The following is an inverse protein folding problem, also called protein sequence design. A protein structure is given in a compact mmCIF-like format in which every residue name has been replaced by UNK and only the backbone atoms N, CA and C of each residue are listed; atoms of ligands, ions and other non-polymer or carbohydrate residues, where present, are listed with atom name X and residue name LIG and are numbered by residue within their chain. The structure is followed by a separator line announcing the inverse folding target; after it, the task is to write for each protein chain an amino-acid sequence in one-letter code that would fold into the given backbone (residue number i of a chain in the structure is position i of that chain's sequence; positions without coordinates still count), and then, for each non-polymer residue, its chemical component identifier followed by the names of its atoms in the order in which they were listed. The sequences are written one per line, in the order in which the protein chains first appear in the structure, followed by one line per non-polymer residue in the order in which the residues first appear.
data_IF_267971690823
#
_entry.id   IF_267971690823
#
_cell.length_a   1.000
_cell.length_b   1.000
_cell.length_c   1.000
_cell.angle_alpha   90.00
_cell.angle_beta   90.00
_cell.angle_gamma   90.00
#
_symmetry.space_group_name_H-M   'P 1'
#
loop_
_entity.id
_entity.type
_entity.pdbx_description
1 polymer ?
#
# COMPACT_ATOMS: atom_id res chain seq x y z
N UNK A 1 28.74 11.65 0.71
CA UNK A 1 27.51 11.75 -0.46
C UNK A 1 27.27 10.09 -0.06
N UNK A 2 27.81 9.14 0.39
CA UNK A 2 27.62 7.72 0.62
C UNK A 2 26.92 7.45 1.91
N UNK A 3 26.88 8.16 2.99
CA UNK A 3 26.41 8.03 4.27
C UNK A 3 24.67 8.08 3.90
N UNK A 4 24.44 8.74 2.96
CA UNK A 4 22.57 8.66 2.37
C UNK A 4 22.14 7.24 2.47
N UNK A 5 22.85 6.82 1.71
CA UNK A 5 22.32 5.41 0.82
C UNK A 5 22.67 4.20 1.78
N UNK A 6 22.81 4.56 3.51
CA UNK A 6 22.74 3.51 4.38
C UNK A 6 21.79 3.75 5.35
N UNK A 7 20.84 4.62 4.89
CA UNK A 7 19.68 4.97 5.85
C UNK A 7 18.37 4.12 5.61
N UNK A 8 18.35 2.94 6.64
CA UNK A 8 17.15 2.19 6.08
C UNK A 8 15.94 2.58 6.40
N UNK A 9 15.39 2.35 5.87
CA UNK A 9 14.02 3.35 5.69
C UNK A 9 12.90 2.56 6.86
N UNK A 10 12.54 3.44 8.06
CA UNK A 10 11.89 2.53 9.10
C UNK A 10 10.81 1.44 8.34
N UNK A 11 11.02 0.63 9.30
CA UNK A 11 9.75 -0.73 8.73
C UNK A 11 8.58 -0.07 9.72
N UNK A 12 7.66 0.92 8.97
CA UNK A 12 6.23 0.75 8.99
C UNK A 12 5.84 -0.30 8.91
N UNK A 13 5.30 -1.44 10.40
CA UNK A 13 4.73 -2.48 10.49
C UNK A 13 3.50 -2.72 9.71
N UNK A 14 3.44 -3.07 8.29
CA UNK A 14 1.96 -3.07 7.56
C UNK A 14 1.49 -3.90 7.67
N UNK A 15 1.54 -4.91 8.03
CA UNK A 15 1.10 -5.84 8.69
C UNK A 15 -0.05 -6.36 9.86
N UNK A 16 1.02 -5.21 10.38
CA UNK A 16 0.32 -4.81 12.55
C UNK A 16 -1.25 -3.65 12.12
N UNK A 17 -0.85 -2.95 11.41
CA UNK A 17 -1.61 -1.76 10.44
C UNK A 17 -2.88 -2.95 9.77
N UNK A 18 -2.54 -3.41 8.99
CA UNK A 18 -3.50 -3.80 8.19
C UNK A 18 -4.53 -5.14 9.33
N UNK A 19 -3.93 -5.69 9.92
CA UNK A 19 -4.92 -6.26 11.37
C UNK A 19 -5.39 -5.74 11.60
N UNK A 20 -4.71 -4.21 12.26
CA UNK A 20 -5.53 -3.41 13.04
C UNK A 20 -6.98 -2.42 12.30
N UNK A 21 -6.97 -2.34 11.41
CA UNK A 21 -7.71 -2.05 10.12
C UNK A 21 -8.44 -3.00 9.91
N UNK A 22 -8.24 -4.09 9.92
CA UNK A 22 -9.25 -5.31 9.45
C UNK A 22 -10.05 -5.31 10.81
N UNK A 23 -9.69 -5.39 12.06
CA UNK A 23 -10.70 -5.61 13.62
C UNK A 23 -11.26 -4.11 13.33
N UNK A 24 -10.67 -2.93 13.30
CA UNK A 24 -11.74 -1.95 12.98
C UNK A 24 -13.07 -1.85 12.19
N UNK A 25 -12.86 -2.63 11.33
CA UNK A 25 -13.83 -2.75 10.07
C UNK A 25 -14.58 -3.79 10.11
N UNK A 26 -14.19 -4.77 11.05
CA UNK A 26 -15.18 -5.70 11.63
C UNK A 26 -16.37 -5.39 12.42
N UNK A 27 -15.62 -4.15 13.41
CA UNK A 27 -16.78 -3.82 14.47
C UNK A 27 -17.48 -2.77 13.99
N UNK A 28 -17.03 -1.83 13.34
CA UNK A 28 -17.89 -0.58 12.72
C UNK A 28 -19.02 -2.01 11.45
N UNK A 29 -18.60 -3.25 11.08
CA UNK A 29 -20.02 -3.10 10.51
C UNK A 29 -20.69 -3.76 11.13
N UNK A 30 -20.27 -4.52 12.14
CA UNK A 30 -20.88 -5.00 13.43
C UNK A 30 -22.06 -3.98 14.24
N UNK A 31 -21.61 -2.40 14.09
CA UNK A 31 -22.67 -1.71 14.45
C UNK A 31 -23.43 -1.27 13.66
N UNK A 32 -22.94 -1.19 12.27
CA UNK A 32 -24.21 -0.91 10.81
C UNK A 32 -24.84 -1.97 10.88
N UNK A 33 -24.52 -3.62 11.19
CA UNK A 33 -25.58 -4.32 11.32
C UNK A 33 -26.75 -4.79 12.29
N UNK A 34 -26.32 -3.75 13.30
CA UNK A 34 -27.49 -3.68 14.57
C UNK A 34 -28.02 -2.31 14.59
N UNK A 35 -27.94 -1.59 13.00
CA UNK A 35 -28.92 -0.51 12.15
C UNK A 35 -28.20 1.00 12.98
N UNK A 36 -26.71 0.67 13.93
CA UNK A 36 -26.15 2.12 14.28
C UNK A 36 -25.37 2.84 13.15
N UNK A 37 -25.93 3.59 12.79
CA UNK A 37 -24.60 4.63 11.95
C UNK A 37 -23.60 5.00 12.32
N UNK A 38 -23.02 5.22 11.34
CA UNK A 38 -21.70 5.77 11.46
C UNK A 38 -21.64 7.39 11.89
N UNK A 39 -22.42 7.94 11.93
CA UNK A 39 -22.86 9.82 12.37
C UNK A 39 -23.32 9.35 13.92
N UNK A 40 -23.45 8.65 14.87
CA UNK A 40 -23.77 8.17 15.74
C UNK A 40 -22.49 8.18 17.01
N UNK A 41 -21.25 7.75 16.46
CA UNK A 41 -19.98 7.48 16.93
C UNK A 41 -19.34 7.73 16.25
N UNK A 42 -19.23 8.53 15.06
CA UNK A 42 -17.96 8.90 14.22
C UNK A 42 -17.31 9.60 14.80
N UNK A 43 -17.66 10.62 15.26
CA UNK A 43 -17.11 11.78 16.18
C UNK A 43 -15.81 12.02 17.29
N UNK A 44 -16.18 10.58 18.25
CA UNK A 44 -15.72 10.12 19.42
C UNK A 44 -14.92 9.00 18.40
N UNK A 45 -14.91 8.04 17.66
CA UNK A 45 -14.27 6.91 17.08
C UNK A 45 -12.80 7.62 16.52
N UNK A 46 -12.99 8.67 15.20
CA UNK A 46 -12.04 8.98 14.41
C UNK A 46 -10.90 9.70 15.36
N UNK A 47 -11.35 10.27 16.40
CA UNK A 47 -9.76 10.75 17.36
C UNK A 47 -9.32 9.86 17.94
N UNK A 48 -9.68 8.65 18.46
CA UNK A 48 -9.47 7.08 19.21
C UNK A 48 -8.20 6.41 17.85
N UNK A 49 -9.18 6.22 16.82
CA UNK A 49 -8.68 5.38 15.84
C UNK A 49 -7.29 6.43 15.08
N UNK A 50 -7.09 7.35 15.41
CA UNK A 50 -6.19 8.03 14.84
C UNK A 50 -5.08 8.56 15.93
N UNK A 51 -5.78 8.36 16.80
CA UNK A 51 -4.31 8.38 17.99
C UNK A 51 -3.84 6.67 18.49
N UNK A 52 -4.56 5.11 17.97
CA UNK A 52 -3.92 4.57 18.01
C UNK A 52 -2.88 4.02 16.96
N UNK A 53 -3.03 4.66 16.03
CA UNK A 53 -1.70 4.18 15.15
C UNK A 53 -0.83 5.00 14.90
N UNK A 54 0.92 4.73 14.62
CA UNK A 54 1.82 5.35 14.50
C UNK A 54 1.37 6.81 14.10
N UNK A 55 2.30 7.62 14.65
CA UNK A 55 1.70 9.54 14.16
C UNK A 55 2.28 9.74 12.74
N UNK A 56 2.98 8.57 12.07
CA UNK A 56 3.62 8.75 10.77
C UNK A 56 2.30 8.35 9.56
N UNK A 57 1.33 7.84 10.55
CA UNK A 57 0.20 7.14 8.91
C UNK A 57 -1.16 7.97 9.49
N UNK A 58 -1.53 8.73 10.53
CA UNK A 58 -2.06 9.90 10.14
C UNK A 58 -1.72 11.03 9.76
N UNK A 59 -0.56 11.20 9.95
CA UNK A 59 -0.04 12.80 8.70
C UNK A 59 -0.04 11.99 7.31
N UNK A 60 0.32 10.69 6.88
CA UNK A 60 0.05 10.44 5.56
C UNK A 60 -1.52 10.61 5.11
N UNK A 61 -2.26 9.84 5.74
CA UNK A 61 -3.94 10.27 6.28
C UNK A 61 -4.26 11.54 5.62
N UNK A 62 -4.06 12.24 6.44
CA UNK A 62 -4.35 13.77 6.04
C UNK A 62 -3.48 14.38 4.83
N UNK A 63 -3.05 14.38 4.23
CA UNK A 63 -1.50 14.87 3.18
C UNK A 63 -3.02 14.48 2.17
N UNK A 64 -2.78 13.19 2.34
CA UNK A 64 -4.29 12.25 1.04
C UNK A 64 -5.02 13.03 1.28
N UNK A 65 -6.03 13.05 2.11
CA UNK A 65 -7.24 13.86 2.62
C UNK A 65 -7.23 14.77 3.73
N UNK A 66 -7.20 16.36 3.70
CA UNK A 66 -7.04 17.05 4.39
C UNK A 66 -8.53 16.89 5.59
N UNK A 67 -9.75 16.30 4.59
CA UNK A 67 -10.51 16.75 5.63
C UNK A 67 -11.28 15.12 5.73
N UNK A 68 -10.40 14.19 6.26
CA UNK A 68 -10.36 12.81 7.16
C UNK A 68 -11.04 12.91 8.00
N UNK A 69 -10.73 13.35 8.61
CA UNK A 69 -11.66 13.90 10.37
C UNK A 69 -13.27 14.38 10.59
N UNK A 70 -13.80 14.60 9.11
CA UNK A 70 -14.85 15.00 8.65
C UNK A 70 -16.19 14.06 8.84
N UNK A 71 -16.10 12.54 8.62
CA UNK A 71 -16.61 11.17 8.87
C UNK A 71 -15.83 10.03 8.82
N UNK A 72 -16.88 9.40 9.28
CA UNK A 72 -15.76 7.98 9.53
C UNK A 72 -15.65 7.40 8.36
N UNK A 73 -16.42 7.13 7.69
CA UNK A 73 -16.38 6.49 6.33
C UNK A 73 -15.71 6.86 5.22
N UNK A 74 -14.62 8.21 5.21
CA UNK A 74 -13.73 9.45 4.97
C UNK A 74 -12.40 8.62 5.57
N UNK A 75 -12.00 8.74 7.26
CA UNK A 75 -11.04 7.71 7.90
C UNK A 75 -10.68 6.57 7.02
N UNK A 76 -12.12 5.48 6.90
CA UNK A 76 -11.99 4.10 6.39
C UNK A 76 -11.12 4.13 4.94
N UNK A 77 -11.69 5.12 4.25
CA UNK A 77 -11.36 4.46 2.45
C UNK A 77 -10.20 5.29 2.81
N UNK A 78 -9.53 6.49 2.92
CA UNK A 78 -8.13 7.33 3.16
C UNK A 78 -7.05 5.72 3.87
N UNK A 79 -7.41 5.72 4.96
CA UNK A 79 -7.09 4.51 5.78
C UNK A 79 -6.47 3.32 4.83
N UNK A 80 -7.62 2.93 4.22
CA UNK A 80 -7.46 1.64 3.78
C UNK A 80 -6.15 1.61 2.45
N UNK A 81 -6.24 2.97 1.35
CA UNK A 81 -5.64 3.69 0.78
C UNK A 81 -4.06 3.30 0.78
N UNK A 82 -4.25 4.06 2.24
CA UNK A 82 -2.88 4.09 2.68
C UNK A 82 -2.07 2.57 2.43
N UNK A 83 -2.79 1.43 3.56
CA UNK A 83 -2.84 0.57 3.93
C UNK A 83 -2.10 0.12 2.62
N UNK A 84 -3.05 -0.28 1.17
CA UNK A 84 -2.76 -0.66 -0.10
C UNK A 84 -1.56 -0.12 -0.76
N UNK A 85 -0.93 1.25 -0.34
CA UNK A 85 0.01 1.97 -1.09
C UNK A 85 0.61 1.37 -0.46
N UNK A 86 1.20 1.02 0.99
CA UNK A 86 2.29 0.93 1.52
C UNK A 86 2.66 -0.77 1.34
N UNK A 87 1.74 -1.42 1.03
CA UNK A 87 1.70 -2.96 0.49
C UNK A 87 2.26 -3.02 -0.55
N UNK A 88 2.26 -2.36 -1.74
CA UNK A 88 2.34 -2.17 -2.91
C UNK A 88 4.12 -1.42 -3.00
N UNK A 89 4.10 -0.48 -2.33
CA UNK A 89 6.17 0.19 -1.73
C UNK A 89 6.86 -0.99 -1.32
N UNK A 90 6.21 -1.60 -0.45
CA UNK A 90 6.66 -2.81 0.04
C UNK A 90 7.22 -3.82 -0.50
N UNK A 91 6.56 -4.38 -1.77
CA UNK A 91 6.76 -5.04 -3.18
C UNK A 91 8.05 -4.73 -4.41
N UNK A 92 8.22 -3.61 -4.25
CA UNK A 92 9.44 -3.17 -5.06
C UNK A 92 10.67 -3.10 -4.29
N UNK A 93 10.99 -4.44 -4.25
CA UNK A 93 12.49 -4.54 -4.82
C UNK A 93 12.39 -5.60 -5.89
N UNK A 94 13.11 -4.75 -7.22
CA UNK A 94 13.36 -5.60 -8.67
C UNK A 94 13.95 -6.59 -8.05
N UNK A 95 13.57 -8.26 -7.94
CA UNK A 95 14.38 -9.15 -7.75
C UNK A 95 15.61 -9.28 -9.17
N UNK A 96 16.69 -9.16 -8.79
CA UNK A 96 17.86 -9.62 -10.25
C UNK A 96 17.33 -10.80 -10.80
N UNK A 97 16.39 -10.52 -11.88
CA UNK A 97 16.08 -12.24 -12.25
C UNK A 97 17.47 -12.23 -13.21
N UNK A 98 18.69 -12.51 -12.90
CA UNK A 98 19.49 -13.40 -13.38
C UNK A 98 19.19 -14.38 -14.55
N UNK A 99 18.66 -13.59 -15.46
CA UNK A 99 18.46 -14.42 -17.06
C UNK A 99 19.97 -14.46 -17.76
N UNK A 100 20.36 -15.57 -17.26
CA UNK A 100 21.60 -16.43 -18.38
C UNK A 100 21.05 -16.89 -19.32
N UNK A 101 20.41 -16.58 -19.93
CA UNK A 101 20.12 -16.98 -21.46
C UNK A 101 21.13 -16.95 -22.27
N UNK A 102 22.11 -17.95 -22.42
CA UNK A 102 22.76 -18.50 -23.91
C UNK A 102 21.97 -18.37 -25.09
N UNK A 103 22.82 -17.39 -25.58
CA UNK A 103 22.02 -16.88 -27.08
C UNK A 103 22.80 -17.77 -27.57
N UNK A 104 21.81 -18.67 -27.96
CA UNK A 104 22.14 -19.78 -29.08
C UNK A 104 22.22 -19.12 -30.61
N UNK A 105 23.05 -19.41 -31.33
CA UNK A 105 23.18 -18.54 -32.60
C UNK A 105 22.20 -19.68 -33.58
N UNK A 106 21.23 -18.49 -34.06
CA UNK A 106 19.88 -19.18 -35.26
C UNK A 106 20.75 -19.29 -36.12
N UNK A 107 20.78 -20.31 -37.14
CA UNK A 107 20.98 -20.96 -38.20
C UNK A 107 20.53 -19.74 -39.50
N UNK A 108 21.54 -19.12 -39.96
CA UNK A 108 21.15 -18.81 -41.23
C UNK A 108 21.28 -19.42 -42.26
N UNK A 109 20.47 -20.08 -42.76
CA UNK A 109 20.55 -20.72 -44.16
C UNK A 109 19.10 -20.53 -45.08
N UNK A 110 19.84 -19.63 -46.00
CA UNK A 110 19.27 -20.06 -47.50
C UNK A 110 19.54 -19.53 -48.77
N UNK A 111 20.09 -19.79 -49.48
CA UNK A 111 20.40 -19.54 -51.12
C UNK A 111 19.09 -18.73 -52.14
N UNK A 112 19.26 -18.16 -52.98
CA UNK A 112 19.90 -18.46 -54.21
C UNK A 112 19.66 -17.56 -55.29
N UNK A 113 20.45 -17.02 -56.25
CA UNK A 113 19.81 -15.96 -57.27
C UNK A 113 21.01 -15.46 -57.83
N UNK A 114 22.41 -15.79 -58.94
CA UNK A 114 22.03 -15.99 -60.51
C UNK A 114 22.08 -14.44 -61.16
N UNK A 115 22.97 -14.42 -62.41
CA UNK A 115 23.71 -14.38 -62.83
C UNK A 115 24.34 -13.37 -63.42
N UNK A 116 25.42 -13.02 -64.21
CA UNK A 116 25.74 -12.72 -65.47
C UNK A 116 26.70 -13.73 -66.36
#
# INVERSE_FOLDING_TARGET
MESLSKIDAPPADTKNLRTFYDTCEANIRGLEALGVKTETYGSLLIPILLKKIPEEIPYSIFRADPSVDSSLDRLRITMRQEIETREKGHMSSPKPTTEDEVLVPTAGALLTGTQQ
#
